data_IF_487037781318
#
_entry.id   IF_487037781318
#
_cell.length_a   1.000
_cell.length_b   1.000
_cell.length_c   1.000
_cell.angle_alpha   90.00
_cell.angle_beta   90.00
_cell.angle_gamma   90.00
#
_symmetry.space_group_name_H-M   'P 1'
#
loop_
_entity.id
_entity.type
_entity.pdbx_description
1 polymer ?
#
# COMPACT_ATOMS: atom_id res chain seq x y z
N UNK A 1 4.57 13.29 17.54
CA UNK A 1 4.77 11.69 17.47
C UNK A 1 3.53 11.37 15.70
N UNK A 2 4.64 11.63 14.52
CA UNK A 2 3.98 11.25 13.54
C UNK A 2 4.67 9.99 13.23
N UNK A 3 3.64 9.50 12.52
CA UNK A 3 3.41 8.27 11.85
C UNK A 3 3.56 8.69 9.94
N UNK A 4 4.57 9.52 9.64
CA UNK A 4 4.80 9.46 8.16
C UNK A 4 6.31 8.87 7.75
N UNK A 5 5.39 8.20 6.99
CA UNK A 5 6.70 7.29 5.84
C UNK A 5 7.55 8.03 5.45
N UNK A 6 8.74 8.00 5.07
CA UNK A 6 9.28 8.79 3.77
C UNK A 6 9.39 7.64 2.98
N UNK A 7 9.04 6.74 3.00
CA UNK A 7 9.19 5.36 1.92
C UNK A 7 7.89 4.87 1.37
N UNK A 8 8.00 4.91 0.13
CA UNK A 8 6.50 5.01 -0.83
C UNK A 8 6.49 3.14 -0.38
N UNK A 9 6.12 2.61 0.35
CA UNK A 9 5.54 0.70 0.76
C UNK A 9 4.60 0.17 -0.27
N UNK A 10 3.89 0.98 -0.83
CA UNK A 10 2.79 0.47 -1.88
C UNK A 10 3.55 0.35 -3.23
N UNK A 11 4.52 1.40 -3.60
CA UNK A 11 5.38 1.64 -4.69
C UNK A 11 6.40 0.29 -4.73
N UNK A 12 7.10 0.42 -3.27
CA UNK A 12 8.38 -0.82 -3.56
C UNK A 12 7.57 -2.12 -3.53
N UNK A 13 6.09 -2.45 -2.61
CA UNK A 13 5.84 -3.92 -2.71
C UNK A 13 5.30 -4.26 -4.22
N UNK A 14 4.86 -3.18 -5.24
CA UNK A 14 4.55 -3.42 -6.59
C UNK A 14 5.87 -3.48 -7.39
N UNK A 15 6.95 -3.05 -6.76
CA UNK A 15 8.37 -3.06 -7.74
C UNK A 15 8.97 -4.26 -7.09
N UNK A 16 8.68 -4.60 -6.27
CA UNK A 16 9.65 -5.51 -6.03
C UNK A 16 10.53 -6.74 -6.39
N UNK A 17 9.48 -7.06 -7.31
CA UNK A 17 9.67 -8.49 -8.32
C UNK A 17 11.01 -7.96 -9.53
N UNK A 18 10.58 -6.75 -10.10
CA UNK A 18 11.42 -6.22 -11.07
C UNK A 18 13.05 -5.65 -10.44
N UNK A 19 12.49 -5.26 -8.81
CA UNK A 19 14.11 -4.79 -8.30
C UNK A 19 14.62 -6.05 -8.05
N UNK A 20 13.90 -7.46 -8.03
CA UNK A 20 14.49 -8.93 -8.24
C UNK A 20 15.79 -8.99 -9.12
N UNK A 21 14.87 -9.06 -10.56
CA UNK A 21 15.25 -9.02 -12.16
C UNK A 21 16.66 -8.10 -12.06
N UNK A 22 16.66 -6.81 -11.65
CA UNK A 22 17.52 -6.20 -11.67
C UNK A 22 19.12 -6.45 -10.52
N UNK A 23 18.53 -6.52 -9.33
CA UNK A 23 20.02 -7.33 -8.49
C UNK A 23 20.17 -8.88 -9.29
N UNK A 24 19.57 -9.45 -9.81
CA UNK A 24 20.36 -10.68 -10.48
C UNK A 24 20.82 -10.49 -11.89
N UNK A 25 20.90 -9.31 -12.79
CA UNK A 25 21.54 -8.69 -13.61
C UNK A 25 20.02 -9.50 -14.83
N UNK A 26 18.97 -9.75 -14.50
CA UNK A 26 18.46 -10.52 -15.27
C UNK A 26 17.47 -9.48 -16.25
N UNK A 27 17.54 -9.64 -17.75
CA UNK A 27 16.69 -9.10 -18.82
C UNK A 27 16.54 -7.52 -18.49
N UNK A 28 16.30 -6.81 -18.93
CA UNK A 28 15.89 -5.35 -19.23
C UNK A 28 15.71 -4.85 -17.81
N UNK A 29 15.57 -5.30 -16.77
CA UNK A 29 15.78 -4.87 -15.20
C UNK A 29 17.48 -4.62 -15.12
N UNK A 30 18.40 -5.78 -15.48
CA UNK A 30 19.53 -6.27 -15.39
C UNK A 30 20.30 -5.16 -15.90
N UNK A 31 20.19 -4.32 -17.00
CA UNK A 31 20.21 -3.47 -17.52
C UNK A 31 20.18 -1.96 -17.64
N UNK A 32 18.84 -1.94 -16.18
CA UNK A 32 18.81 -0.71 -15.96
C UNK A 32 19.59 -0.37 -15.24
N UNK A 33 18.75 1.06 -14.80
CA UNK A 33 19.28 1.86 -13.34
C UNK A 33 19.27 1.50 -12.56
N UNK A 34 18.27 0.42 -11.86
CA UNK A 34 18.38 -0.67 -11.01
C UNK A 34 19.17 -1.58 -10.97
N UNK A 35 20.00 -2.28 -11.95
CA UNK A 35 21.17 -3.26 -11.81
C UNK A 35 21.77 -2.83 -10.55
N UNK A 36 22.05 -1.63 -10.18
CA UNK A 36 22.76 -1.29 -8.54
C UNK A 36 22.93 -1.64 -7.31
N UNK A 37 22.83 -0.90 -6.35
CA UNK A 37 22.51 -1.15 -5.20
C UNK A 37 21.26 -1.12 -4.80
N UNK A 38 20.69 -1.57 -3.84
CA UNK A 38 19.42 -1.48 -2.84
C UNK A 38 19.45 0.54 -2.61
N UNK A 39 20.46 0.98 -2.03
CA UNK A 39 20.39 2.59 -2.52
C UNK A 39 19.51 2.77 -3.47
N UNK A 40 20.40 2.87 -4.74
CA UNK A 40 20.36 3.05 -6.04
C UNK A 40 18.92 2.73 -6.39
N UNK A 41 18.07 1.35 -6.13
CA UNK A 41 17.00 2.09 -6.46
C UNK A 41 15.72 2.49 -5.63
N UNK A 42 16.40 2.84 -4.29
CA UNK A 42 15.79 3.77 -3.40
C UNK A 42 15.68 5.15 -3.96
N UNK A 43 16.95 5.39 -4.26
CA UNK A 43 17.01 7.00 -5.03
C UNK A 43 16.32 7.25 -6.15
N UNK A 44 15.69 6.26 -6.88
CA UNK A 44 15.27 6.18 -7.88
C UNK A 44 13.55 6.17 -7.89
N UNK A 45 13.45 5.87 -6.44
CA UNK A 45 11.71 5.43 -6.04
C UNK A 45 11.13 7.31 -4.96
N UNK A 46 10.28 7.95 -4.96
CA UNK A 46 10.76 9.34 -4.97
C UNK A 46 8.85 8.99 -3.96
N UNK A 47 8.54 9.78 -2.59
CA UNK A 47 7.51 9.84 -2.10
C UNK A 47 7.27 11.45 -2.02
N UNK A 48 6.51 11.95 -2.86
CA UNK A 48 6.21 13.43 -3.34
C UNK A 48 5.29 13.91 -2.51
N UNK A 49 5.14 14.81 -1.68
CA UNK A 49 4.32 15.28 -0.63
C UNK A 49 3.59 16.79 -1.21
N UNK A 50 4.27 17.27 -1.98
CA UNK A 50 4.01 18.73 -2.42
C UNK A 50 4.68 19.37 -3.67
N UNK A 51 4.32 20.26 -4.55
CA UNK A 51 4.80 20.59 -5.77
C UNK A 51 6.59 20.99 -5.39
N UNK A 52 6.86 21.77 -4.50
CA UNK A 52 8.42 21.64 -4.42
C UNK A 52 9.36 20.89 -4.44
N UNK A 53 8.92 19.22 -3.72
CA UNK A 53 9.39 18.29 -3.85
C UNK A 53 9.46 17.52 -5.29
N UNK A 54 8.54 18.86 -6.39
CA UNK A 54 8.84 18.12 -8.01
C UNK A 54 10.15 18.77 -8.33
N UNK A 55 10.58 19.94 -7.94
CA UNK A 55 11.31 20.48 -8.32
C UNK A 55 12.60 20.20 -7.71
N UNK A 56 12.97 19.97 -6.47
CA UNK A 56 13.71 19.81 -5.39
C UNK A 56 14.24 18.59 -5.43
N UNK A 57 13.61 17.13 -5.95
CA UNK A 57 13.77 15.64 -6.11
C UNK A 57 13.80 15.51 -7.19
N UNK A 58 12.33 15.64 -8.01
CA UNK A 58 12.61 15.08 -9.45
C UNK A 58 12.89 15.33 -10.46
N UNK A 59 12.70 16.69 -10.64
CA UNK A 59 13.87 17.60 -11.57
C UNK A 59 15.21 16.97 -11.66
N UNK A 60 16.23 17.02 -10.56
CA UNK A 60 17.23 16.46 -10.82
C UNK A 60 17.53 15.21 -10.89
N UNK A 61 16.43 14.19 -10.64
CA UNK A 61 16.69 12.60 -10.90
C UNK A 61 16.19 12.68 -12.66
N UNK A 62 15.42 13.48 -13.02
CA UNK A 62 14.93 12.99 -14.36
C UNK A 62 16.26 13.64 -15.05
N UNK A 63 16.40 15.02 -15.25
CA UNK A 63 17.74 14.87 -15.38
C UNK A 63 19.13 14.21 -15.78
N UNK A 64 19.44 13.72 -14.54
CA UNK A 64 20.49 12.25 -14.19
C UNK A 64 20.46 11.25 -15.06
N UNK A 65 18.58 10.48 -15.12
CA UNK A 65 18.34 9.38 -14.98
C UNK A 65 18.11 9.01 -16.51
N UNK A 66 17.18 10.43 -17.08
CA UNK A 66 16.26 10.34 -17.99
C UNK A 66 15.79 9.05 -18.43
N UNK A 67 14.82 8.20 -17.42
CA UNK A 67 13.96 7.27 -17.70
C UNK A 67 13.18 7.10 -18.96
N UNK A 68 13.29 6.03 -19.72
CA UNK A 68 11.85 5.52 -20.84
C UNK A 68 10.83 4.90 -20.09
N UNK A 69 10.96 4.82 -18.71
CA UNK A 69 9.55 4.22 -17.46
C UNK A 69 9.43 4.47 -16.40
N UNK A 70 8.37 5.57 -16.69
CA UNK A 70 8.00 6.13 -15.07
C UNK A 70 6.53 5.41 -14.31
N UNK A 71 6.86 4.82 -13.16
CA UNK A 71 6.00 4.46 -12.40
C UNK A 71 5.30 5.59 -11.11
N UNK A 72 4.02 5.66 -11.73
CA UNK A 72 3.22 6.87 -10.83
C UNK A 72 2.53 5.88 -9.74
N UNK A 73 2.47 5.39 -8.41
CA UNK A 73 1.48 4.75 -7.62
C UNK A 73 0.73 6.08 -6.60
N UNK A 74 -0.37 6.41 -6.65
CA UNK A 74 -1.72 6.96 -6.18
C UNK A 74 -2.89 6.76 -5.59
N UNK A 75 -3.11 7.09 -4.49
CA UNK A 75 -3.91 7.07 -3.36
C UNK A 75 -5.16 8.08 -3.79
N UNK A 76 -6.65 7.95 -4.18
CA UNK A 76 -7.48 8.29 -4.48
C UNK A 76 -6.98 10.04 -4.29
N UNK A 77 -7.08 10.53 -2.92
CA UNK A 77 -6.80 11.70 -2.77
C UNK A 77 -5.46 12.20 -3.41
N UNK A 78 -4.72 11.83 -3.68
CA UNK A 78 -3.20 11.83 -4.27
C UNK A 78 -3.39 12.02 -5.70
N UNK A 79 -4.66 11.55 -6.49
CA UNK A 79 -4.78 11.40 -7.75
C UNK A 79 -4.48 12.59 -8.78
N UNK A 80 -4.75 13.87 -8.13
CA UNK A 80 -4.53 15.66 -8.93
C UNK A 80 -3.14 15.59 -9.00
N UNK A 81 -2.51 14.45 -7.96
CA UNK A 81 -0.89 15.15 -7.47
C UNK A 81 -0.49 14.45 -8.81
N UNK A 82 -0.61 13.06 -9.07
CA UNK A 82 -0.06 12.15 -9.84
C UNK A 82 -0.48 12.85 -11.69
N UNK A 83 -1.55 13.70 -11.80
CA UNK A 83 -1.53 14.18 -12.91
C UNK A 83 -0.50 14.88 -13.39
N UNK A 84 -0.65 15.82 -12.38
CA UNK A 84 0.41 17.01 -12.73
C UNK A 84 1.94 16.82 -12.56
N UNK A 85 2.21 15.79 -11.80
CA UNK A 85 3.25 15.28 -11.83
C UNK A 85 3.47 14.29 -13.12
N UNK A 86 2.69 13.47 -13.59
CA UNK A 86 2.89 13.02 -15.02
C UNK A 86 2.75 14.03 -16.31
N UNK A 87 2.30 14.97 -16.45
CA UNK A 87 2.49 16.54 -17.32
C UNK A 87 3.47 16.65 -16.67
N UNK A 88 4.05 16.86 -15.82
CA UNK A 88 5.66 17.79 -15.90
C UNK A 88 6.44 16.43 -16.45
N UNK A 89 6.45 15.10 -16.20
CA UNK A 89 7.41 14.28 -16.67
C UNK A 89 6.93 14.48 -18.05
N UNK A 90 5.97 14.27 -18.87
CA UNK A 90 5.81 14.32 -20.61
C UNK A 90 6.34 15.54 -20.87
N UNK A 91 6.14 16.65 -20.17
CA UNK A 91 6.80 18.11 -20.79
C UNK A 91 8.27 18.24 -20.47
N UNK A 92 8.97 17.62 -19.92
CA UNK A 92 10.49 17.23 -19.94
C UNK A 92 11.36 16.35 -20.88
N UNK A 93 10.38 14.77 -20.69
CA UNK A 93 11.05 13.71 -21.51
C UNK A 93 10.31 13.27 -23.25
N UNK A 94 8.95 14.66 -23.24
CA UNK A 94 8.59 14.45 -24.79
C UNK A 94 8.23 13.08 -25.01
N UNK A 95 8.17 12.08 -26.15
CA UNK A 95 7.82 10.69 -26.28
C UNK A 95 8.78 9.65 -25.84
N UNK A 96 10.11 9.89 -25.35
CA UNK A 96 11.05 9.46 -25.08
C UNK A 96 10.52 8.91 -23.23
N UNK A 97 9.33 8.32 -23.04
CA UNK A 97 8.83 7.90 -22.13
C UNK A 97 7.65 7.33 -22.10
N UNK A 98 7.34 6.49 -21.47
CA UNK A 98 5.97 5.42 -21.01
C UNK A 98 5.96 5.56 -19.42
N UNK A 99 4.74 6.52 -19.39
CA UNK A 99 4.03 6.84 -17.95
C UNK A 99 3.04 5.65 -17.41
N UNK A 100 3.12 5.44 -16.29
CA UNK A 100 2.46 3.70 -16.02
C UNK A 100 1.52 4.25 -14.70
N UNK A 101 0.35 4.64 -14.21
CA UNK A 101 -0.44 4.64 -13.29
C UNK A 101 -1.08 3.61 -12.10
N UNK A 102 -0.91 3.51 -11.34
CA UNK A 102 -1.09 2.35 -10.91
C UNK A 102 -1.81 2.72 -9.12
N UNK A 103 -1.39 2.19 -8.66
CA UNK A 103 -2.11 2.25 -7.49
C UNK A 103 -3.51 2.27 -6.63
N UNK A 104 -4.00 2.57 -5.58
CA UNK A 104 -5.33 2.64 -5.17
C UNK A 104 -6.01 3.58 -6.19
N UNK A 105 -6.09 4.48 -6.36
CA UNK A 105 -7.49 5.33 -7.15
C UNK A 105 -7.35 4.30 -8.59
N UNK A 106 -6.63 4.01 -9.31
CA UNK A 106 -6.43 2.98 -10.61
C UNK A 106 -7.05 1.65 -10.12
N UNK A 107 -7.18 1.38 -8.98
CA UNK A 107 -7.54 0.06 -8.47
C UNK A 107 -9.17 0.18 -8.03
N UNK A 108 -9.68 1.28 -7.28
CA UNK A 108 -11.07 1.42 -7.36
C UNK A 108 -11.91 1.99 -7.94
N UNK A 109 -11.76 2.76 -9.08
CA UNK A 109 -11.83 3.09 -10.69
C UNK A 109 -11.83 2.30 -11.81
N UNK A 110 -11.34 1.41 -11.97
CA UNK A 110 -11.11 0.33 -12.92
C UNK A 110 -11.32 -1.05 -12.34
N UNK A 111 -11.99 -1.74 -11.90
CA UNK A 111 -12.83 -2.79 -11.81
C UNK A 111 -13.84 -3.85 -12.62
N UNK A 112 -13.70 -5.54 -12.42
CA UNK A 112 -14.70 -5.91 -12.81
C UNK A 112 -16.33 -6.23 -12.28
N UNK A 113 -16.77 -6.09 -12.72
CA UNK A 113 -18.57 -6.05 -12.10
C UNK A 113 -19.05 -7.82 -12.22
N UNK A 114 -20.12 -8.12 -11.19
CA UNK A 114 -20.39 -8.98 -11.01
C UNK A 114 -20.67 -9.92 -12.54
N UNK A 115 -20.82 -9.47 -13.57
CA UNK A 115 -20.72 -9.91 -15.32
C UNK A 115 -19.30 -10.26 -15.61
N UNK A 116 -18.47 -9.82 -14.63
CA UNK A 116 -16.72 -10.03 -15.27
C UNK A 116 -16.51 -8.90 -16.02
N UNK A 117 -17.53 -7.48 -16.74
CA UNK A 117 -17.40 -6.93 -17.11
C UNK A 117 -16.33 -5.78 -17.03
N UNK A 118 -14.91 -5.43 -17.54
CA UNK A 118 -14.65 -3.93 -17.02
C UNK A 118 -15.23 -2.93 -16.58
N UNK A 119 -15.55 -2.45 -15.62
CA UNK A 119 -15.95 -1.28 -15.63
C UNK A 119 -15.26 -0.11 -15.51
N UNK A 120 -15.77 1.37 -15.90
CA UNK A 120 -14.27 2.40 -15.83
C UNK A 120 -15.47 3.48 -14.85
N UNK A 121 -15.05 3.67 -13.45
CA UNK A 121 -16.07 4.91 -12.57
C UNK A 121 -15.74 5.95 -13.36
N UNK A 122 -17.03 7.15 -13.57
CA UNK A 122 -16.63 8.63 -13.47
C UNK A 122 -15.13 8.97 -13.17
N UNK A 123 -14.88 8.84 -11.99
CA UNK A 123 -13.48 9.22 -11.89
C UNK A 123 -12.40 8.79 -12.24
N UNK A 124 -12.59 7.61 -13.12
CA UNK A 124 -11.44 6.44 -13.73
C UNK A 124 -10.37 7.96 -14.66
N UNK A 125 -9.10 7.41 -14.61
CA UNK A 125 -7.93 7.91 -15.01
C UNK A 125 -8.46 8.02 -16.75
N UNK A 126 -8.68 7.06 -17.65
CA UNK A 126 -8.63 6.56 -18.42
C UNK A 126 -10.18 7.35 -19.41
N UNK A 127 -11.18 7.34 -18.25
CA UNK A 127 -12.44 7.61 -18.30
C UNK A 127 -12.37 9.61 -18.90
N UNK A 128 -11.68 9.72 -17.72
CA UNK A 128 -11.35 11.81 -17.78
C UNK A 128 -10.61 12.18 -18.85
N UNK A 129 -9.54 11.10 -18.91
CA UNK A 129 -8.84 11.58 -20.55
C UNK A 129 -10.16 11.27 -21.83
N UNK A 130 -10.37 10.52 -21.90
CA UNK A 130 -11.18 10.05 -23.10
C UNK A 130 -12.35 11.07 -22.88
N UNK A 131 -13.16 12.00 -21.97
CA UNK A 131 -13.92 12.82 -22.14
C UNK A 131 -13.58 14.33 -21.72
N UNK A 132 -11.90 14.53 -22.51
CA UNK A 132 -11.27 15.59 -22.43
C UNK A 132 -11.09 16.53 -20.85
N UNK A 133 -11.59 15.80 -19.94
CA UNK A 133 -11.67 16.23 -18.50
C UNK A 133 -10.20 16.22 -18.07
N UNK A 134 -9.14 15.61 -18.38
CA UNK A 134 -7.64 15.37 -17.92
C UNK A 134 -6.83 15.61 -19.07
N UNK A 135 -5.67 15.86 -19.32
CA UNK A 135 -4.92 15.95 -20.69
C UNK A 135 -4.54 13.93 -20.13
N UNK A 136 -3.94 13.91 -21.79
CA UNK A 136 -3.27 11.99 -22.21
C UNK A 136 -2.06 12.39 -21.46
N UNK A 137 -2.19 12.48 -20.32
CA UNK A 137 -0.44 12.22 -19.61
C UNK A 137 0.00 11.03 -19.39
N UNK A 138 -0.85 10.14 -19.07
CA UNK A 138 -0.40 8.59 -19.16
C UNK A 138 -0.63 7.64 -19.74
N UNK A 139 0.13 6.92 -19.91
CA UNK A 139 0.12 5.92 -21.23
C UNK A 139 -0.58 4.97 -21.08
N UNK A 140 -0.65 4.24 -19.88
CA UNK A 140 -1.26 3.18 -19.13
C UNK A 140 -1.85 3.20 -18.00
N UNK A 141 -2.98 2.86 -17.58
CA UNK A 141 -3.69 2.85 -16.29
C UNK A 141 -3.88 1.90 -15.86
N UNK A 142 -3.31 1.21 -14.56
CA UNK A 142 -2.94 -0.50 -13.80
C UNK A 142 -3.89 -0.10 -12.67
N UNK A 143 -4.99 -1.57 -12.80
CA UNK A 143 -5.32 -1.79 -11.44
C UNK A 143 -5.41 -3.13 -11.14
N UNK A 144 -5.29 -3.42 -9.81
CA UNK A 144 -4.81 -4.31 -9.23
C UNK A 144 -3.12 -5.06 -8.91
N UNK A 145 -3.14 -6.15 -9.31
CA UNK A 145 -1.54 -6.62 -9.25
C UNK A 145 -0.35 -6.08 -9.98
N UNK A 146 0.15 -5.15 -9.19
CA UNK A 146 1.33 -4.71 -9.85
C UNK A 146 2.55 -5.37 -10.04
N UNK A 147 3.02 -6.26 -9.64
CA UNK A 147 4.48 -7.09 -9.24
C UNK A 147 5.07 -7.54 -10.62
N UNK A 148 4.12 -8.32 -11.61
CA UNK A 148 4.81 -9.11 -12.87
C UNK A 148 4.30 -8.14 -13.97
N UNK A 149 3.39 -7.13 -13.80
CA UNK A 149 2.79 -6.71 -14.92
C UNK A 149 3.79 -5.13 -15.30
N UNK A 150 4.70 -5.12 -13.91
CA UNK A 150 5.72 -3.60 -13.99
C UNK A 150 6.99 -4.73 -14.60
N UNK A 151 7.58 -5.56 -14.71
CA UNK A 151 8.35 -6.47 -15.08
C UNK A 151 8.37 -6.78 -16.04
N UNK A 152 7.39 -7.17 -16.97
CA UNK A 152 6.75 -7.46 -18.51
C UNK A 152 6.95 -6.19 -19.17
N UNK A 153 6.10 -4.89 -18.77
CA UNK A 153 6.09 -3.65 -19.16
C UNK A 153 7.25 -2.83 -19.37
N UNK A 154 8.72 -3.35 -18.14
CA UNK A 154 9.62 -2.69 -18.60
C UNK A 154 10.51 -3.76 -19.70
N UNK A 155 10.49 -4.96 -19.69
CA UNK A 155 11.13 -5.83 -20.77
C UNK A 155 10.13 -5.19 -22.39
N UNK A 156 8.79 -4.85 -22.35
CA UNK A 156 8.36 -4.60 -23.51
C UNK A 156 8.91 -3.01 -24.15
N UNK A 157 9.02 -2.23 -23.05
CA UNK A 157 9.65 -0.66 -23.38
C UNK A 157 11.08 -0.50 -23.58
N UNK A 158 12.23 -1.48 -23.05
CA UNK A 158 13.50 -1.94 -23.20
C UNK A 158 13.66 -2.57 -25.33
N UNK A 159 12.39 -3.62 -25.56
CA UNK A 159 12.53 -3.88 -26.93
C UNK A 159 12.05 -3.10 -27.51
N UNK A 160 11.11 -2.01 -26.99
CA UNK A 160 10.67 -0.78 -28.29
C UNK A 160 12.29 0.08 -28.72
N UNK A 161 12.87 -0.12 -27.59
CA UNK A 161 13.87 1.22 -27.44
C UNK A 161 14.90 0.60 -28.63
N UNK A 162 15.20 -0.65 -28.26
CA UNK A 162 16.20 -1.54 -28.86
C UNK A 162 15.92 -1.00 -30.04
N UNK A 163 14.72 -1.25 -30.74
CA UNK A 163 14.24 -1.64 -32.01
C UNK A 163 14.12 0.29 -32.69
N UNK A 164 14.23 1.12 -31.91
CA UNK A 164 13.46 2.62 -32.28
C UNK A 164 12.56 3.15 -32.53
N UNK A 165 11.66 2.52 -31.55
CA UNK A 165 10.45 3.16 -31.28
C UNK A 165 10.32 3.19 -30.03
N UNK A 166 9.52 4.39 -30.09
CA UNK A 166 9.24 5.42 -28.40
C UNK A 166 9.00 4.35 -27.47
N UNK A 167 9.26 4.56 -25.95
CA UNK A 167 8.87 3.93 -25.21
C UNK A 167 7.21 3.99 -24.97
N UNK A 168 6.74 4.74 -25.23
CA UNK A 168 5.29 5.33 -25.22
C UNK A 168 4.67 4.29 -26.10
N UNK A 169 5.17 3.73 -26.80
CA UNK A 169 4.72 2.72 -27.67
C UNK A 169 3.90 1.12 -26.64
N UNK A 170 4.41 1.20 -26.00
CA UNK A 170 4.53 0.23 -25.13
C UNK A 170 2.87 -0.17 -24.55
N UNK A 171 1.84 1.18 -25.01
CA UNK A 171 0.39 0.67 -24.54
C UNK A 171 0.08 -0.15 -25.25
N UNK A 172 0.03 -0.39 -27.13
CA UNK A 172 0.35 -1.16 -27.51
C UNK A 172 0.42 -2.31 -27.91
N UNK A 173 0.86 -2.73 -27.07
CA UNK A 173 1.44 -4.60 -26.66
C UNK A 173 0.48 -4.59 -25.61
N UNK A 174 -0.49 -4.32 -24.98
CA UNK A 174 -0.87 -4.71 -24.12
C UNK A 174 -1.57 -5.92 -23.96
N UNK A 175 -1.89 -6.35 -25.31
CA UNK A 175 -2.48 -7.55 -25.74
C UNK A 175 -1.71 -8.92 -25.57
N UNK A 176 -0.69 -8.61 -25.46
CA UNK A 176 0.52 -9.58 -25.33
C UNK A 176 1.06 -9.65 -23.81
N UNK A 177 0.41 -8.72 -22.81
CA UNK A 177 0.48 -9.29 -21.65
C UNK A 177 -0.51 -10.40 -21.04
N UNK A 178 -1.80 -10.55 -21.52
CA UNK A 178 -2.65 -11.40 -21.25
C UNK A 178 -1.99 -12.81 -19.99
N UNK A 179 -1.05 -13.53 -20.19
CA UNK A 179 -0.60 -14.17 -19.63
C UNK A 179 0.46 -13.81 -18.60
N UNK A 180 0.93 -12.88 -18.51
CA UNK A 180 1.53 -12.10 -17.32
C UNK A 180 0.88 -12.54 -15.82
N UNK A 181 0.92 -13.12 -14.67
CA UNK A 181 0.61 -13.51 -13.83
C UNK A 181 -0.12 -12.26 -12.57
N UNK A 182 -0.61 -12.16 -12.23
CA UNK A 182 -1.56 -11.77 -10.99
C UNK A 182 -2.75 -11.48 -11.37
N UNK A 183 -4.17 -10.87 -10.76
CA UNK A 183 -4.89 -10.64 -11.50
C UNK A 183 -4.95 -8.87 -11.69
N UNK A 184 -4.50 -8.12 -13.01
CA UNK A 184 -5.17 -7.13 -13.41
C UNK A 184 -5.51 -6.74 -14.60
N UNK A 185 -6.03 -5.52 -14.34
CA UNK A 185 -6.64 -5.01 -15.80
C UNK A 185 -5.75 -3.21 -15.71
N UNK A 186 -5.21 -3.83 -17.38
CA UNK A 186 -4.92 -2.20 -17.69
C UNK A 186 -5.15 -1.83 -19.21
N UNK A 187 -5.35 -0.34 -18.85
CA UNK A 187 -5.86 0.16 -19.48
C UNK A 187 -5.26 1.11 -20.51
N UNK A 188 -5.72 1.59 -21.61
CA UNK A 188 -4.80 3.55 -22.17
C UNK A 188 -5.75 3.84 -23.38
N UNK A 189 -5.41 4.69 -23.91
CA UNK A 189 -6.36 5.64 -24.60
C UNK A 189 -6.00 5.47 -26.20
N UNK A 190 -6.53 4.75 -27.26
CA UNK A 190 -6.57 4.98 -28.57
C UNK A 190 -7.51 5.76 -29.06
N UNK A 191 -7.31 6.25 -30.43
CA UNK A 191 -8.63 7.16 -30.76
C UNK A 191 -9.81 7.73 -30.24
N UNK A 192 -9.44 8.29 -29.20
CA UNK A 192 -10.07 8.59 -27.95
C UNK A 192 -10.67 7.65 -26.93
N UNK A 193 -11.00 6.44 -27.42
CA UNK A 193 -11.73 5.40 -26.51
C UNK A 193 -10.73 5.05 -25.71
N UNK A 194 -11.26 4.32 -24.54
CA UNK A 194 -10.99 3.71 -23.21
C UNK A 194 -10.94 2.08 -23.80
N UNK A 195 -9.50 2.00 -24.15
CA UNK A 195 -9.29 0.29 -24.13
C UNK A 195 -8.62 -0.38 -23.08
N UNK A 196 -9.18 -1.56 -22.95
CA UNK A 196 -8.61 -2.28 -21.70
C UNK A 196 -8.24 -3.88 -21.93
N UNK A 197 -7.22 -4.33 -21.81
CA UNK A 197 -6.82 -5.55 -21.67
C UNK A 197 -6.60 -6.34 -20.02
N UNK A 198 -7.43 -7.13 -19.86
CA UNK A 198 -7.01 -8.21 -18.41
C UNK A 198 -6.19 -9.27 -18.76
N UNK A 199 -5.49 -9.44 -17.27
CA UNK A 199 -4.97 -10.37 -17.08
C UNK A 199 -5.95 -11.90 -17.41
N UNK A 200 -5.48 -13.09 -17.41
CA UNK A 200 -5.88 -14.50 -17.63
C UNK A 200 -6.19 -14.98 -16.10
N UNK A 201 -5.66 -14.32 -15.16
CA UNK A 201 -6.14 -14.75 -13.76
C UNK A 201 -5.37 -15.60 -12.91
N UNK A 202 -4.52 -15.94 -13.88
CA UNK A 202 -2.88 -17.13 -13.38
C UNK A 202 -2.22 -15.95 -11.75
N UNK A 203 -2.75 -16.69 -10.41
CA UNK A 203 -2.28 -16.19 -9.17
C UNK A 203 -1.16 -15.90 -9.31
N UNK A 204 -0.48 -14.80 -8.55
CA UNK A 204 0.73 -14.48 -8.31
C UNK A 204 1.19 -15.60 -6.94
N UNK A 205 2.66 -16.07 -7.23
CA UNK A 205 3.31 -17.23 -6.11
C UNK A 205 4.18 -15.79 -5.59
N UNK A 206 3.32 -15.40 -4.01
CA UNK A 206 3.66 -14.58 -3.33
C UNK A 206 4.69 -15.12 -2.52
N UNK A 207 5.23 -16.18 -2.31
CA UNK A 207 5.93 -17.12 -1.81
C UNK A 207 7.49 -16.67 -2.05
N UNK A 208 7.43 -16.81 -3.37
CA UNK A 208 8.71 -16.70 -4.58
C UNK A 208 9.07 -15.12 -4.03
N UNK A 209 7.89 -13.82 -4.06
CA UNK A 209 8.80 -12.80 -3.88
C UNK A 209 9.48 -12.08 -2.83
N UNK A 210 10.41 -11.17 -3.07
CA UNK A 210 11.44 -10.99 -2.51
C UNK A 210 10.81 -9.80 -1.52
N UNK A 211 11.56 -9.86 -0.30
CA UNK A 211 11.42 -8.48 0.56
C UNK A 211 11.59 -7.28 -0.09
N UNK A 212 10.97 -6.23 0.31
CA UNK A 212 11.15 -4.92 0.14
C UNK A 212 12.01 -4.32 0.75
N UNK A 213 12.36 -4.97 1.59
CA UNK A 213 13.57 -4.35 2.44
C UNK A 213 14.59 -4.87 1.89
N UNK A 214 14.87 -5.92 1.38
CA UNK A 214 15.75 -6.70 0.66
C UNK A 214 15.84 -6.25 -0.87
N UNK A 215 15.21 -5.32 -1.69
CA UNK A 215 15.18 -4.90 -2.77
C UNK A 215 15.05 -3.11 -2.89
N UNK A 216 14.81 -2.81 -1.56
CA UNK A 216 15.20 -0.67 -1.85
C UNK A 216 15.76 -0.43 -0.27
N UNK A 217 16.18 -1.28 0.63
CA UNK A 217 16.24 -0.97 2.20
C UNK A 217 15.17 -0.64 3.15
N UNK A 218 16.21 0.24 4.24
CA UNK A 218 14.95 0.90 5.11
C UNK A 218 15.68 1.95 5.68
N UNK A 219 14.27 3.64 5.28
CA UNK A 219 14.90 4.44 5.44
C UNK A 219 13.97 5.21 6.31
N UNK A 220 12.82 4.76 6.45
CA UNK A 220 11.50 5.21 7.26
C UNK A 220 12.25 4.54 8.94
N UNK A 221 11.46 5.75 9.55
CA UNK A 221 11.51 5.63 11.08
C UNK A 221 10.46 6.20 11.79
N UNK A 222 9.67 5.64 12.82
CA UNK A 222 8.57 5.80 13.50
C UNK A 222 9.10 6.11 15.02
N UNK A 223 8.62 7.46 15.10
CA UNK A 223 8.70 7.83 16.40
C UNK A 223 7.97 6.99 17.68
N UNK A 224 7.24 6.17 16.95
CA UNK A 224 6.42 5.44 18.27
C UNK A 224 7.58 3.59 18.47
N UNK A 225 8.25 3.66 17.69
CA UNK A 225 9.34 2.86 17.86
C UNK A 225 10.78 3.38 18.11
N UNK A 226 10.74 4.81 18.85
CA UNK A 226 12.02 5.12 19.49
C UNK A 226 12.69 5.90 18.49
N UNK A 227 12.61 5.81 16.90
CA UNK A 227 13.24 6.39 15.94
C UNK A 227 14.15 5.15 15.33
N UNK A 228 13.90 3.73 15.96
CA UNK A 228 14.06 3.03 15.02
C UNK A 228 13.64 3.18 13.53
N UNK A 229 14.69 2.27 12.67
CA UNK A 229 14.51 2.14 11.14
C UNK A 229 13.54 0.86 11.29
N UNK A 230 12.28 1.60 10.73
CA UNK A 230 10.94 0.81 10.45
C UNK A 230 10.41 0.34 8.94
N UNK A 231 10.61 -1.08 9.22
CA UNK A 231 10.63 -1.79 7.81
C UNK A 231 8.96 -1.67 7.25
N UNK A 232 9.05 -1.70 6.17
CA UNK A 232 7.06 -2.06 5.38
C UNK A 232 7.17 -3.36 5.30
N UNK A 233 6.28 -4.32 6.02
CA UNK A 233 6.47 -5.71 5.85
C UNK A 233 4.98 -6.41 5.10
N UNK A 234 4.40 -7.28 4.71
CA UNK A 234 3.59 -7.41 4.14
C UNK A 234 3.03 -8.88 4.80
N UNK A 235 2.33 -9.68 4.98
CA UNK A 235 2.21 -10.89 4.97
C UNK A 235 1.27 -11.61 3.75
N UNK A 236 1.13 -10.81 3.02
CA UNK A 236 0.67 -10.93 1.25
C UNK A 236 -0.79 -11.80 1.78
N UNK A 237 -1.80 -11.55 2.95
CA UNK A 237 -3.09 -12.81 2.95
C UNK A 237 -3.98 -12.26 1.79
N UNK A 238 -4.35 -10.69 1.61
CA UNK A 238 -4.59 -10.54 0.41
C UNK A 238 -4.62 -9.22 -0.19
N UNK A 239 -5.72 -8.29 -1.02
CA UNK A 239 -5.31 -6.98 -1.51
C UNK A 239 -6.46 -6.50 -0.69
N UNK A 240 -7.17 -6.92 0.29
CA UNK A 240 -8.01 -6.02 0.68
C UNK A 240 -7.93 -6.30 2.30
N UNK A 241 -9.14 -5.65 3.54
CA UNK A 241 -9.26 -6.16 4.11
C UNK A 241 -10.66 -7.17 4.15
N UNK A 242 -10.60 -8.09 5.36
CA UNK A 242 -11.88 -8.79 5.86
C UNK A 242 -13.14 -8.46 6.21
N UNK A 243 -13.08 -6.93 6.20
CA UNK A 243 -14.35 -5.72 6.58
C UNK A 243 -14.83 -5.46 5.21
N UNK A 244 -16.20 -4.92 5.57
CA UNK A 244 -16.48 -4.31 4.12
C UNK A 244 -16.88 -3.69 4.81
N UNK A 245 -16.70 -2.44 5.49
CA UNK A 245 -16.70 -1.06 5.31
C UNK A 245 -17.31 0.03 4.76
N UNK A 246 -18.70 0.11 4.19
CA UNK A 246 -19.20 1.40 3.43
C UNK A 246 -17.99 2.27 2.54
N UNK A 247 -17.23 2.83 3.64
CA UNK A 247 -16.36 3.98 3.13
C UNK A 247 -14.15 3.66 2.86
N UNK A 248 -14.52 2.53 3.08
CA UNK A 248 -13.48 1.90 2.69
C UNK A 248 -13.07 0.96 1.36
N UNK A 249 -12.10 1.25 0.71
CA UNK A 249 -11.90 1.37 -0.34
C UNK A 249 -10.99 -0.15 0.15
N UNK A 250 -10.42 -0.67 0.58
CA UNK A 250 -10.11 -1.57 0.98
C UNK A 250 -10.59 -2.81 1.21
N UNK A 251 -11.97 -2.68 1.61
CA UNK A 251 -13.26 -3.49 2.05
C UNK A 251 -13.27 -4.68 0.98
N UNK A 252 -14.06 -5.50 1.84
CA UNK A 252 -13.47 -7.29 0.78
C UNK A 252 -14.58 -6.94 -0.41
N UNK A 253 -15.76 -6.62 -0.17
CA UNK A 253 -16.38 -6.39 -1.49
C UNK A 253 -15.94 -5.23 -3.01
N UNK A 254 -14.59 -4.83 -2.73
CA UNK A 254 -13.88 -3.86 -3.46
C UNK A 254 -12.54 -4.84 -3.76
N UNK A 255 -11.83 -5.21 -3.03
CA UNK A 255 -10.28 -5.48 -2.76
C UNK A 255 -10.40 -7.60 -3.03
N UNK A 256 -11.70 -8.37 -2.77
CA UNK A 256 -11.68 -9.29 -2.75
C UNK A 256 -11.47 -9.86 -1.75
N UNK A 257 -11.88 -11.17 -0.98
CA UNK A 257 -11.49 -12.45 -0.13
C UNK A 257 -9.80 -12.34 -0.44
N UNK A 258 -9.63 -12.48 1.28
CA UNK A 258 -7.85 -12.88 1.56
C UNK A 258 -7.92 -14.38 0.74
N UNK A 259 -6.25 -14.34 -0.02
CA UNK A 259 -5.55 -14.67 -0.84
C UNK A 259 -4.55 -15.78 -0.32
N UNK A 260 -4.40 -17.13 -0.04
CA UNK A 260 -3.19 -17.60 -0.40
C UNK A 260 -3.14 -18.04 2.02
N UNK A 261 -4.28 -17.46 2.31
CA UNK A 261 -4.39 -17.76 3.55
C UNK A 261 -3.38 -18.46 4.64
N UNK A 262 -2.92 -19.75 4.31
CA UNK A 262 -2.40 -20.62 5.14
C UNK A 262 -1.19 -19.96 5.50
N UNK A 263 -0.02 -19.55 4.46
CA UNK A 263 1.31 -19.44 4.53
C UNK A 263 1.64 -17.97 4.91
N UNK A 264 0.46 -16.86 5.19
CA UNK A 264 0.62 -15.43 5.22
C UNK A 264 1.68 -15.57 6.61
N UNK A 265 1.58 -16.63 8.07
CA UNK A 265 2.02 -16.38 8.56
C UNK A 265 3.68 -16.22 8.74
N UNK A 266 4.27 -18.01 7.77
CA UNK A 266 5.31 -17.96 7.18
C UNK A 266 6.23 -16.81 6.66
N UNK A 267 5.54 -16.16 5.61
CA UNK A 267 6.11 -15.26 4.85
C UNK A 267 5.90 -13.86 5.46
N UNK A 268 5.10 -13.54 6.33
CA UNK A 268 5.92 -12.74 7.14
C UNK A 268 6.65 -13.01 8.14
N UNK A 269 7.07 -13.81 9.09
CA UNK A 269 8.79 -14.23 9.75
C UNK A 269 9.28 -14.10 8.34
N UNK A 270 9.59 -14.65 7.28
CA UNK A 270 10.53 -14.10 6.40
C UNK A 270 10.66 -13.00 6.29
N UNK A 271 9.64 -12.20 5.73
CA UNK A 271 10.03 -10.63 5.49
C UNK A 271 10.41 -9.83 7.03
N UNK A 272 10.23 -10.16 8.10
CA UNK A 272 10.77 -10.00 9.31
C UNK A 272 12.15 -9.98 9.33
N UNK A 273 12.36 -11.40 9.17
CA UNK A 273 13.94 -11.77 9.20
C UNK A 273 14.40 -11.18 8.23
N UNK A 274 14.41 -10.84 7.15
CA UNK A 274 14.80 -10.08 6.23
C UNK A 274 14.98 -8.55 6.18
N UNK A 275 14.30 -7.95 6.98
CA UNK A 275 14.41 -6.65 7.48
C UNK A 275 15.61 -6.59 8.49
N UNK A 276 15.52 -7.29 9.66
CA UNK A 276 16.40 -7.51 10.48
C UNK A 276 17.62 -7.35 9.56
N UNK A 277 18.00 -8.57 8.68
CA UNK A 277 19.28 -8.81 8.50
C UNK A 277 19.81 -7.48 7.23
N UNK A 278 18.84 -6.88 6.54
CA UNK A 278 19.00 -6.05 6.20
C UNK A 278 19.30 -4.02 7.21
N UNK A 279 18.54 -4.25 7.93
CA UNK A 279 19.27 -3.33 8.74
C UNK A 279 20.41 -3.33 9.85
N UNK A 280 20.39 -4.53 10.02
CA UNK A 280 22.28 -5.09 10.49
C UNK A 280 23.02 -4.40 9.59
N UNK A 281 23.24 -4.62 8.25
CA UNK A 281 23.67 -4.93 7.27
C UNK A 281 23.88 -3.02 6.74
N UNK A 282 22.70 -2.54 6.98
CA UNK A 282 22.89 -1.26 6.94
C UNK A 282 23.22 -0.19 7.58
N UNK A 283 22.80 -0.41 9.15
CA UNK A 283 23.27 0.43 10.17
C UNK A 283 23.84 -0.10 11.09
N UNK A 284 24.54 -1.39 11.16
CA UNK A 284 25.36 -2.34 11.92
C UNK A 284 24.29 -3.19 13.02
N UNK A 285 25.41 -3.98 13.22
CA UNK A 285 24.60 -5.45 14.47
C UNK A 285 23.90 -5.18 15.33
N UNK A 286 23.98 -4.46 16.11
CA UNK A 286 23.38 -3.86 17.61
C UNK A 286 22.46 -2.14 17.14
N UNK A 287 22.37 -1.98 15.88
CA UNK A 287 20.81 -1.11 16.00
C UNK A 287 19.51 -1.96 15.67
N UNK A 288 18.65 -1.32 16.88
CA UNK A 288 17.32 -1.86 17.05
C UNK A 288 16.34 -1.83 15.56
N UNK A 289 15.59 -2.92 15.48
CA UNK A 289 14.76 -3.19 14.17
C UNK A 289 13.60 -2.81 14.89
N UNK A 290 12.49 -2.66 13.91
CA UNK A 290 11.28 -2.48 13.93
C UNK A 290 10.97 -2.63 12.73
N UNK A 291 9.24 -3.21 12.80
CA UNK A 291 8.51 -3.23 11.28
C UNK A 291 7.33 -3.06 11.53
N UNK A 292 6.73 -2.24 10.19
CA UNK A 292 5.23 -2.05 10.34
C UNK A 292 4.72 -3.02 9.32
N UNK A 293 3.49 -3.50 9.53
CA UNK A 293 3.10 -4.43 9.23
C UNK A 293 1.60 -3.92 7.91
N UNK A 294 1.98 -3.91 6.73
CA UNK A 294 0.91 -3.59 6.07
C UNK A 294 -0.34 -3.85 5.28
N UNK A 295 -0.77 -4.96 6.23
CA UNK A 295 -2.11 -5.46 6.49
C UNK A 295 -2.98 -4.39 6.63
N UNK A 296 -4.46 -4.51 6.09
CA UNK A 296 -5.01 -3.29 6.41
C UNK A 296 -5.50 -4.05 7.63
N UNK A 297 -5.60 -5.29 8.19
CA UNK A 297 -5.30 -5.68 9.25
C UNK A 297 -5.02 -6.72 9.42
N UNK A 298 -3.87 -6.80 10.45
CA UNK A 298 -2.78 -7.76 11.46
C UNK A 298 -3.23 -8.92 10.91
N UNK A 299 -2.67 -9.97 9.79
CA UNK A 299 -3.27 -11.27 9.32
C UNK A 299 -4.84 -11.43 9.51
N UNK A 300 -5.28 -10.43 9.33
CA UNK A 300 -6.78 -10.35 9.12
C UNK A 300 -7.50 -10.52 10.29
N UNK A 301 -6.60 -10.25 11.47
CA UNK A 301 -7.30 -10.83 13.11
C UNK A 301 -7.55 -12.04 13.51
N UNK A 302 -6.96 -13.05 12.49
CA UNK A 302 -7.53 -14.58 12.54
C UNK A 302 -6.45 -14.89 13.54
N UNK A 303 -7.33 -15.91 14.80
CA UNK A 303 -6.63 -16.70 15.76
C UNK A 303 -6.10 -17.77 15.04
N UNK A 304 -6.05 -18.34 14.17
CA UNK A 304 -5.48 -19.47 13.80
C UNK A 304 -4.30 -19.25 13.34
N UNK A 305 -4.28 -18.13 12.26
CA UNK A 305 -2.61 -17.25 11.57
C UNK A 305 -1.94 -16.33 12.45
N UNK A 306 -2.73 -16.22 13.62
CA UNK A 306 -1.98 -15.39 14.96
C UNK A 306 -1.16 -16.98 15.53
N UNK A 307 -2.03 -18.22 15.78
CA UNK A 307 -1.68 -19.32 16.02
C UNK A 307 -0.08 -19.79 15.38
N UNK A 308 -0.39 -19.91 14.14
CA UNK A 308 0.54 -20.18 13.10
C UNK A 308 2.19 -18.73 13.39
N UNK A 309 1.95 -17.86 13.41
CA UNK A 309 2.72 -16.73 13.69
C UNK A 309 3.18 -17.16 15.04
N UNK A 310 2.33 -17.62 16.23
CA UNK A 310 3.54 -17.30 17.19
C UNK A 310 4.03 -18.94 17.13
N UNK A 311 3.64 -20.16 16.32
CA UNK A 311 4.76 -21.32 16.37
C UNK A 311 5.84 -21.00 15.68
N UNK A 312 6.28 -19.63 14.68
CA UNK A 312 7.34 -19.27 13.38
C UNK A 312 7.82 -18.43 13.52
N UNK A 313 7.22 -17.77 14.68
CA UNK A 313 7.95 -16.48 15.05
C UNK A 313 8.32 -16.25 16.30
N UNK A 314 9.69 -16.82 17.04
CA UNK A 314 10.22 -16.15 18.33
C UNK A 314 11.00 -14.89 18.35
N UNK A 315 10.21 -13.90 18.96
CA UNK A 315 10.72 -12.66 19.15
C UNK A 315 12.14 -12.54 20.09
N UNK A 316 12.65 -13.80 20.96
CA UNK A 316 13.95 -13.80 21.44
C UNK A 316 15.02 -13.69 20.19
N UNK A 317 14.81 -14.86 19.52
CA UNK A 317 15.40 -14.97 18.37
C UNK A 317 15.49 -13.85 17.04
N UNK A 318 14.76 -13.33 17.26
CA UNK A 318 14.53 -12.23 15.98
C UNK A 318 13.80 -11.15 16.73
N UNK A 319 14.78 -10.28 17.53
CA UNK A 319 14.20 -9.22 18.53
C UNK A 319 13.98 -7.97 16.82
N UNK A 320 12.10 -7.95 17.08
CA UNK A 320 11.98 -7.24 15.87
C UNK A 320 10.68 -6.25 16.68
N UNK A 321 10.65 -4.68 17.04
CA UNK A 321 9.30 -4.03 17.23
C UNK A 321 8.55 -4.15 16.09
N UNK A 322 7.54 -4.46 16.55
CA UNK A 322 6.32 -5.28 15.05
C UNK A 322 5.15 -3.84 15.49
N UNK A 323 5.15 -3.05 14.55
CA UNK A 323 3.35 -2.71 14.31
C UNK A 323 2.36 -2.88 13.84
N UNK A 324 0.76 -3.29 13.72
CA UNK A 324 0.32 -3.24 12.65
C UNK A 324 -1.52 -2.27 13.14
N UNK A 325 -1.78 -2.95 12.10
CA UNK A 325 -3.35 -2.23 12.21
C UNK A 325 -4.37 -3.50 12.46
N UNK A 326 -5.07 -2.62 13.09
CA UNK A 326 -6.64 -3.34 13.86
C UNK A 326 -7.48 -2.25 14.16
N UNK A 327 -8.76 -2.96 14.12
CA UNK A 327 -10.14 -1.95 14.42
C UNK A 327 -9.98 -2.28 15.72
N UNK A 328 -11.19 -1.35 16.96
CA UNK A 328 -11.15 -1.41 17.74
C UNK A 328 -12.10 -2.33 18.39
N UNK A 329 -13.08 -2.69 17.73
CA UNK A 329 -14.12 -3.82 17.52
C UNK A 329 -13.29 -5.06 17.98
N UNK A 330 -12.18 -5.33 17.22
CA UNK A 330 -11.13 -6.38 17.01
C UNK A 330 -10.51 -6.70 18.60
N UNK A 331 -10.06 -5.73 19.10
CA UNK A 331 -9.37 -5.34 20.21
C UNK A 331 -10.76 -5.56 21.11
N UNK A 332 -11.70 -4.87 21.39
CA UNK A 332 -12.07 -5.42 22.54
C UNK A 332 -13.16 -6.63 21.97
N UNK A 333 -13.36 -6.70 21.54
CA UNK A 333 -14.21 -8.56 21.41
C UNK A 333 -13.43 -9.96 21.36
N UNK A 334 -11.80 -9.54 21.33
CA UNK A 334 -10.97 -10.34 21.38
C UNK A 334 -9.56 -9.88 22.10
N UNK A 335 -9.75 -10.02 23.55
CA UNK A 335 -9.17 -8.94 23.97
C UNK A 335 -7.65 -10.36 24.58
N UNK A 336 -8.05 -11.35 24.43
CA UNK A 336 -6.96 -12.58 24.83
C UNK A 336 -6.13 -12.85 23.21
N UNK A 337 -6.61 -12.70 22.09
CA UNK A 337 -5.64 -12.52 21.15
C UNK A 337 -4.69 -10.88 21.05
N UNK A 338 -5.06 -9.84 21.61
CA UNK A 338 -4.27 -8.55 21.24
C UNK A 338 -3.11 -9.32 22.44
N UNK A 339 -3.56 -9.66 23.41
CA UNK A 339 -2.47 -9.94 24.86
C UNK A 339 -1.66 -11.17 24.24
N UNK A 340 -1.48 -11.87 23.35
CA UNK A 340 -1.14 -12.81 22.83
C UNK A 340 0.03 -12.07 21.72
N UNK A 341 -0.53 -11.32 20.66
CA UNK A 341 0.21 -10.31 19.87
C UNK A 341 1.25 -9.55 20.74
N UNK A 342 0.83 -8.93 21.87
CA UNK A 342 1.40 -8.32 22.94
C UNK A 342 2.82 -9.17 23.66
N UNK A 343 2.52 -9.80 23.70
CA UNK A 343 3.77 -10.44 23.89
C UNK A 343 4.60 -11.46 23.10
N UNK A 344 4.64 -11.29 21.66
CA UNK A 344 4.92 -10.89 20.65
C UNK A 344 5.73 -9.75 20.04
N UNK A 345 5.71 -9.03 20.98
CA UNK A 345 6.59 -7.62 20.77
C UNK A 345 5.67 -6.81 19.98
N UNK A 346 4.77 -6.86 19.42
CA UNK A 346 3.52 -6.25 19.06
C UNK A 346 2.56 -5.20 19.58
N UNK A 347 3.16 -3.76 19.39
CA UNK A 347 2.72 -2.66 19.40
C UNK A 347 1.51 -1.89 18.12
N UNK A 348 -0.04 -2.54 18.71
CA UNK A 348 -1.00 -2.39 17.93
C UNK A 348 -1.16 -0.58 17.64
N UNK A 349 -1.39 -0.68 16.26
CA UNK A 349 -1.76 0.62 16.01
C UNK A 349 -3.47 0.65 15.51
N UNK A 350 -4.39 1.32 15.98
CA UNK A 350 -5.63 1.62 15.35
C UNK A 350 -5.84 2.67 15.17
N UNK A 351 -6.39 2.91 13.71
CA UNK A 351 -6.85 4.10 13.45
C UNK A 351 -7.98 5.10 14.21
N UNK A 352 -7.36 5.72 14.25
CA UNK A 352 -8.27 7.03 15.73
C UNK A 352 -7.60 7.04 17.03
N UNK A 353 -7.00 5.98 17.84
CA UNK A 353 -6.73 6.55 19.00
C UNK A 353 -5.07 5.50 19.64
N UNK A 354 -4.39 5.83 20.11
CA UNK A 354 -3.48 5.10 20.54
C UNK A 354 -3.61 4.56 21.67
N UNK A 355 -3.46 3.72 22.04
CA UNK A 355 -3.12 2.82 23.60
C UNK A 355 -2.28 1.60 23.27
N UNK A 356 -1.52 1.75 24.52
CA UNK A 356 -0.45 0.19 24.43
C UNK A 356 -1.79 -0.81 24.98
N UNK A 357 -2.11 -2.05 24.02
CA UNK A 357 -2.53 -3.27 24.40
C UNK A 357 -3.00 -3.68 25.40
N UNK A 358 -1.98 -3.46 26.65
CA UNK A 358 -2.28 -3.90 28.09
C UNK A 358 -2.91 -2.68 28.43
N UNK A 359 -2.89 -0.87 28.67
CA UNK A 359 -3.30 -0.27 28.65
C UNK A 359 -5.03 -0.01 28.52
N UNK A 360 -5.19 -0.50 27.12
CA UNK A 360 -6.65 -0.45 26.76
C UNK A 360 -7.34 -1.68 27.84
N UNK A 361 -7.00 -2.27 28.45
CA UNK A 361 -7.49 -3.55 28.69
C UNK A 361 -8.24 -2.98 30.06
N UNK A 362 -6.76 -2.08 30.92
CA UNK A 362 -7.08 -1.47 31.71
C UNK A 362 -8.09 -0.31 32.05
N UNK A 363 -7.71 0.56 31.22
CA UNK A 363 -8.93 1.86 30.77
C UNK A 363 -10.53 1.32 30.83
N UNK A 364 -10.70 0.24 30.31
CA UNK A 364 -12.03 -0.33 29.76
C UNK A 364 -12.27 -1.05 31.04
N UNK A 365 -11.49 -2.24 31.85
CA UNK A 365 -11.69 -2.60 33.51
C UNK A 365 -12.05 -1.72 34.25
N UNK A 366 -11.70 -0.12 34.59
CA UNK A 366 -11.59 0.37 35.46
C UNK A 366 -13.05 2.11 35.52
N UNK A 367 -13.61 1.48 34.04
CA UNK A 367 -14.72 2.55 33.80
C UNK A 367 -15.91 1.81 33.44
N UNK A 368 -16.54 0.85 34.62
CA UNK A 368 -18.20 0.75 34.08
C UNK A 368 -18.07 -0.46 35.76
N UNK A 369 -18.81 -0.74 36.78
CA UNK A 369 -19.75 -1.67 37.31
C UNK A 369 -20.19 -2.97 36.39
N UNK A 370 -20.12 -4.24 36.44
CA UNK A 370 -21.02 -4.76 35.25
C UNK A 370 -22.66 -5.11 35.69
N UNK A 371 -22.88 -4.26 34.57
CA UNK A 371 -24.63 -4.64 34.25
C UNK A 371 -24.14 -5.29 32.83
N UNK A 372 -24.43 -6.56 32.95
CA UNK A 372 -24.94 -7.71 32.28
C UNK A 372 -25.71 -6.30 31.07
N UNK A 373 -24.64 -6.32 29.61
CA UNK A 373 -25.28 -5.77 28.31
C UNK A 373 -25.78 -6.93 27.66
N UNK A 374 -26.70 -7.55 28.10
CA UNK A 374 -28.13 -8.47 27.15
C UNK A 374 -28.59 -7.23 26.34
N UNK A 375 -28.30 -7.41 25.34
CA UNK A 375 -29.19 -6.57 23.78
C UNK A 375 -28.20 -6.00 22.97
N UNK A 376 -27.12 -6.21 22.44
CA UNK A 376 -26.71 -5.81 20.80
C UNK A 376 -27.03 -6.62 19.68
N UNK A 377 -27.55 -7.49 19.50
CA UNK A 377 -28.47 -8.78 18.55
C UNK A 377 -30.00 -8.41 18.35
N UNK A 378 -30.32 -7.22 19.07
CA UNK A 378 -31.67 -7.64 18.33
C UNK A 378 -31.68 -5.72 17.97
N UNK A 379 -31.15 -4.98 17.17
CA UNK A 379 -31.12 -4.29 16.27
C UNK A 379 -30.50 -4.89 14.76
N UNK A 380 -29.59 -5.69 14.36
CA UNK A 380 -29.53 -6.33 13.08
C UNK A 380 -30.28 -6.61 12.06
N UNK A 381 -31.68 -6.91 12.90
CA UNK A 381 -32.84 -7.46 11.96
C UNK A 381 -33.63 -6.07 11.59
N UNK A 382 -33.54 -4.93 12.07
CA UNK A 382 -34.50 -3.70 11.73
C UNK A 382 -33.98 -2.68 10.66
N UNK A 383 -33.32 -2.97 9.34
CA UNK A 383 -32.88 -2.12 8.62
C UNK A 383 -32.80 -3.13 7.53
N UNK A 384 -34.27 -3.66 7.06
CA UNK A 384 -34.83 -3.75 5.61
C UNK A 384 -36.14 -2.90 5.95
N UNK A 385 -36.46 -2.13 5.20
CA UNK A 385 -37.67 -1.17 4.84
C UNK A 385 -37.83 -0.01 5.91
N UNK A 386 -37.54 0.92 6.13
CA UNK A 386 -37.81 2.12 6.66
C UNK A 386 -38.06 3.57 5.34
N UNK A 387 -39.19 3.92 5.07
CA UNK A 387 -39.47 4.97 4.20
C UNK A 387 -38.75 5.99 4.47
N UNK A 388 -38.14 7.10 3.40
CA UNK A 388 -37.60 8.19 2.95
C UNK A 388 -37.94 9.49 3.73
N UNK A 389 -37.47 9.83 5.08
CA UNK A 389 -37.91 11.25 5.34
C UNK A 389 -36.88 12.50 4.84
N UNK A 390 -37.95 13.50 4.15
CA UNK A 390 -37.56 14.58 3.51
C UNK A 390 -36.52 15.22 4.01
N UNK A 391 -35.67 16.11 3.76
CA UNK A 391 -34.84 17.15 4.12
C UNK A 391 -34.86 17.76 5.33
N UNK A 392 -33.35 18.06 5.42
CA UNK A 392 -32.65 18.91 6.57
C UNK A 392 -31.93 18.32 7.43
N UNK A 393 -30.31 18.64 7.77
CA UNK A 393 -29.55 18.52 8.83
C UNK A 393 -28.97 16.80 8.93
N UNK A 394 -27.60 17.46 8.33
CA UNK A 394 -26.60 16.79 9.39
C UNK A 394 -26.24 15.52 9.24
N UNK A 395 -25.14 14.70 7.93
CA UNK A 395 -24.65 13.81 8.37
C UNK A 395 -23.23 13.84 9.70
N UNK A 396 -23.15 12.40 10.64
CA UNK A 396 -22.36 12.50 11.24
C UNK A 396 -20.60 11.97 10.10
N UNK A 397 -20.23 12.75 10.14
CA UNK A 397 -19.15 12.82 9.94
C UNK A 397 -18.21 12.32 11.30
N UNK A 398 -17.15 11.24 10.92
CA UNK A 398 -15.79 11.12 12.48
C UNK A 398 -14.68 11.55 11.64
N UNK A 399 -14.50 12.81 11.60
CA UNK A 399 -13.25 13.00 11.39
C UNK A 399 -12.65 13.68 12.69
N UNK A 400 -11.60 13.04 13.46
CA UNK A 400 -11.13 13.81 14.62
C UNK A 400 -9.67 14.59 14.23
N UNK A 401 -9.61 15.60 14.57
CA UNK A 401 -8.13 16.27 14.71
C UNK A 401 -8.11 17.66 15.02
N UNK A 402 -7.77 18.05 16.11
CA UNK A 402 -7.48 19.40 17.01
C UNK A 402 -6.29 19.58 18.06
N UNK A 403 -5.16 20.06 17.74
CA UNK A 403 -4.06 20.18 18.81
C UNK A 403 -4.23 21.94 18.93
N UNK A 404 -3.89 22.18 20.58
CA UNK A 404 -2.74 23.24 20.82
C UNK A 404 -3.09 23.01 23.15
N UNK A 405 -2.22 23.18 23.17
CA UNK A 405 -1.21 24.58 23.83
C UNK A 405 -1.50 25.51 24.38
N UNK A 406 -0.99 25.81 25.58
CA UNK A 406 0.37 26.34 26.40
C UNK A 406 0.54 26.43 27.79
N UNK A 407 1.52 26.50 28.13
CA UNK A 407 2.36 26.75 29.80
C UNK A 407 1.19 28.00 30.35
N UNK A 408 1.19 27.47 31.55
CA UNK A 408 1.42 28.52 32.67
C UNK A 408 1.51 27.81 34.47
N UNK A 409 2.96 29.07 34.52
CA UNK A 409 3.29 28.48 35.65
C UNK A 409 2.62 29.47 36.98
N UNK A 410 3.22 29.00 38.08
CA UNK A 410 2.91 29.30 39.83
C UNK A 410 2.40 30.76 39.38
N UNK A 411 1.03 31.17 40.39
CA UNK A 411 1.35 31.66 41.50
C UNK A 411 -0.24 31.73 42.47
N UNK A 412 -0.20 32.11 43.75
CA UNK A 412 -1.05 32.49 44.14
C UNK A 412 -2.37 31.14 45.40
N UNK A 413 -1.42 30.62 46.64
CA UNK A 413 -2.23 30.40 47.77
C UNK A 413 -2.76 31.30 48.60
N UNK A 414 -3.90 31.13 49.18
CA UNK A 414 -3.31 31.27 50.61
C UNK A 414 -2.53 30.12 51.82
#
# INVERSE_FOLDING_TARGET
MALSSADPASLYNACRYAASLASKAEGAWGESNWRGTRSDRRQSTLLLSDRDDVQRRLTPLLVRVRPNLVLIGAMSICFRGAIETAKYIREFLGDDVCIVLGGRHATETIYRDDENRVRHHLASPLRLIADGKVSSCFDIALSGDGEHFIAEIGCVVASLEARGFSPREAKFSLGHLTTTPGHWIAGTIMDDQVHTVCSSGMPLDYNGMPSPAEMFGVTTSFDVFGGAPTAHVFSDIGRGCIYDCIFCSERISVGGPPRQFKISPHRLCGQLAAARRVVKADYGENFPVSAFIEDSTLLGWNSALVAQFEKVFDPLENPVRLGGQATIDQIVNNPALARRLGRMGLDIFSSGSRHRAQNLLEVFTRTSPPRRVRGWNARTKQLRSCPKPESRLGYPSYLVWARELLKGSNCFRP
#
